data_IF_452434765936
#
_entry.id   IF_452434765936
#
_cell.length_a   1.000
_cell.length_b   1.000
_cell.length_c   1.000
_cell.angle_alpha   90.00
_cell.angle_beta   90.00
_cell.angle_gamma   90.00
#
_symmetry.space_group_name_H-M   'P 1'
#
loop_
_entity.id
_entity.type
_entity.pdbx_description
1 polymer ?
#
# COMPACT_ATOMS: atom_id res chain seq x y z
N UNK A 1 -17.39 -5.35 2.08
CA UNK A 1 -17.36 -5.62 1.44
C UNK A 1 -16.35 -6.96 1.71
N UNK A 2 -16.08 -8.17 0.84
CA UNK A 2 -15.23 -8.86 1.90
C UNK A 2 -15.08 -9.66 0.15
N UNK A 3 -13.81 -10.12 0.08
CA UNK A 3 -13.17 -10.77 -1.18
C UNK A 3 -14.24 -12.25 -1.04
N UNK A 4 -14.52 -13.08 -2.33
CA UNK A 4 -15.02 -14.35 -1.63
C UNK A 4 -14.13 -15.64 -2.46
N UNK A 5 -13.22 -15.58 -1.48
CA UNK A 5 -12.17 -17.10 -1.74
C UNK A 5 -12.35 -18.41 -1.86
N UNK A 6 -13.84 -18.62 -1.43
CA UNK A 6 -14.47 -20.30 -0.92
C UNK A 6 -14.27 -20.90 -2.56
N UNK A 7 -14.94 -19.55 -3.50
CA UNK A 7 -15.69 -20.43 -4.70
C UNK A 7 -14.82 -21.05 -5.64
N UNK A 8 -13.86 -21.26 -5.47
CA UNK A 8 -12.50 -21.93 -6.60
C UNK A 8 -11.94 -23.15 -5.77
N UNK A 9 -11.92 -24.13 -6.93
CA UNK A 9 -11.46 -25.40 -6.64
C UNK A 9 -9.68 -25.29 -7.01
N UNK A 10 -8.58 -25.47 -6.57
CA UNK A 10 -7.12 -25.58 -6.49
C UNK A 10 -7.10 -25.76 -7.87
N UNK A 11 -7.92 -27.16 -8.37
CA UNK A 11 -7.67 -27.10 -9.84
C UNK A 11 -7.64 -26.80 -10.96
N UNK A 12 -8.95 -25.95 -10.91
CA UNK A 12 -9.21 -24.64 -11.87
C UNK A 12 -8.65 -23.40 -11.80
N UNK A 13 -7.69 -23.36 -10.51
CA UNK A 13 -6.80 -21.99 -11.01
C UNK A 13 -5.74 -22.48 -11.59
N UNK A 14 -5.12 -23.78 -11.09
CA UNK A 14 -3.96 -24.04 -12.32
C UNK A 14 -4.25 -24.37 -13.35
N UNK A 15 -5.10 -24.76 -13.55
CA UNK A 15 -5.65 -24.61 -15.05
C UNK A 15 -5.66 -23.46 -16.02
N UNK A 16 -6.08 -22.37 -15.18
CA UNK A 16 -6.15 -21.25 -15.64
C UNK A 16 -4.34 -19.82 -15.44
N UNK A 17 -3.65 -20.73 -15.15
CA UNK A 17 -2.89 -20.48 -15.09
C UNK A 17 -2.24 -19.85 -16.00
N UNK A 18 -1.70 -20.48 -16.94
CA UNK A 18 -0.94 -19.28 -17.82
C UNK A 18 -2.02 -18.66 -18.87
N UNK A 19 -3.38 -18.53 -18.95
CA UNK A 19 -3.80 -17.67 -19.66
C UNK A 19 -3.48 -16.28 -18.26
N UNK A 20 -3.77 -16.62 -16.93
CA UNK A 20 -3.53 -15.54 -16.22
C UNK A 20 -2.17 -14.84 -16.59
N UNK A 21 -1.46 -15.59 -16.89
CA UNK A 21 0.49 -15.16 -16.92
C UNK A 21 0.45 -14.67 -17.73
N UNK A 22 -0.03 -14.78 -19.12
CA UNK A 22 -0.65 -13.92 -20.57
C UNK A 22 -1.11 -12.77 -20.33
N UNK A 23 -2.61 -12.81 -20.12
CA UNK A 23 -3.44 -11.17 -19.74
C UNK A 23 -2.65 -10.51 -18.65
N UNK A 24 -2.28 -11.08 -17.58
CA UNK A 24 -1.91 -9.99 -16.52
C UNK A 24 -0.33 -9.63 -17.12
N UNK A 25 0.60 -10.37 -17.45
CA UNK A 25 1.54 -9.51 -18.06
C UNK A 25 1.65 -8.52 -18.99
N UNK A 26 0.89 -8.61 -20.11
CA UNK A 26 0.06 -7.42 -20.87
C UNK A 26 -0.02 -6.29 -20.62
N UNK A 27 -0.59 -6.56 -19.50
CA UNK A 27 -1.64 -5.28 -18.71
C UNK A 27 -0.76 -4.88 -17.65
N UNK A 28 0.28 -5.11 -17.70
CA UNK A 28 1.23 -4.26 -16.42
C UNK A 28 1.74 -3.72 -16.82
N UNK A 29 1.89 -2.21 -15.48
CA UNK A 29 2.30 -1.08 -16.07
C UNK A 29 3.99 -1.37 -15.77
N UNK A 30 4.67 0.23 -16.19
CA UNK A 30 6.19 -0.13 -15.57
C UNK A 30 6.11 0.10 -14.20
N UNK A 31 5.12 -0.03 -13.30
CA UNK A 31 5.65 -0.44 -11.99
C UNK A 31 5.20 -1.82 -11.29
N UNK A 32 5.12 -2.56 -12.71
CA UNK A 32 4.59 -3.90 -12.11
C UNK A 32 3.21 -3.99 -11.27
N UNK A 33 2.65 -3.12 -11.54
CA UNK A 33 0.83 -3.07 -10.71
C UNK A 33 0.05 -3.69 -12.17
N UNK A 34 -1.22 -4.20 -12.16
CA UNK A 34 -2.20 -4.09 -12.60
C UNK A 34 -3.33 -3.21 -12.47
N UNK A 35 -3.87 -2.42 -13.28
CA UNK A 35 -4.86 -1.68 -13.28
C UNK A 35 -6.08 -2.44 -12.66
N UNK A 36 -6.67 -1.36 -11.65
CA UNK A 36 -7.98 -2.13 -10.92
C UNK A 36 -9.00 -1.70 -12.00
N UNK A 37 -8.77 -0.57 -12.79
CA UNK A 37 -10.07 -0.30 -13.92
C UNK A 37 -10.38 -1.63 -15.09
N UNK A 38 -9.19 -2.24 -15.37
CA UNK A 38 -9.10 -3.63 -16.46
C UNK A 38 -9.52 -4.66 -15.45
N UNK A 39 -10.43 -4.38 -14.33
CA UNK A 39 -10.64 -5.11 -13.35
C UNK A 39 -12.37 -5.64 -13.57
N UNK A 40 -12.64 -6.46 -13.10
CA UNK A 40 -14.35 -6.73 -13.39
C UNK A 40 -14.16 -7.12 -12.03
N UNK A 41 -15.11 -6.63 -10.99
CA UNK A 41 -16.36 -7.03 -9.53
C UNK A 41 -17.20 -7.55 -9.98
N UNK A 42 -17.32 -8.72 -9.45
CA UNK A 42 -18.86 -9.49 -9.33
C UNK A 42 -19.73 -9.88 -8.30
N UNK A 43 -20.55 -9.27 -7.48
CA UNK A 43 -20.56 -8.78 -6.63
C UNK A 43 -22.10 -9.87 -6.07
N UNK A 44 -21.96 -10.34 -4.99
CA UNK A 44 -23.12 -11.24 -4.36
C UNK A 44 -23.32 -11.14 -2.96
N UNK A 45 -24.38 -10.18 -2.76
CA UNK A 45 -23.98 -9.77 -1.60
C UNK A 45 -23.71 -9.00 -1.00
N UNK A 46 -23.09 -9.10 0.53
CA UNK A 46 -21.44 -8.55 1.37
C UNK A 46 -20.27 -9.20 0.46
N UNK A 47 -20.46 -10.21 -0.23
CA UNK A 47 -18.95 -10.62 -0.64
C UNK A 47 -18.61 -10.56 -2.36
N UNK A 48 -17.35 -10.28 -2.61
CA UNK A 48 -17.36 -10.20 -4.26
C UNK A 48 -15.97 -11.20 -5.21
N UNK A 49 -16.50 -11.35 -6.31
CA UNK A 49 -15.27 -12.10 -7.04
C UNK A 49 -13.76 -10.89 -8.00
N UNK A 50 -13.05 -11.27 -7.95
CA UNK A 50 -12.62 -10.36 -9.36
C UNK A 50 -12.54 -11.04 -10.30
N UNK A 51 -12.41 -10.88 -12.11
CA UNK A 51 -11.80 -11.52 -12.95
C UNK A 51 -11.27 -10.29 -13.98
N UNK A 52 -10.67 -10.93 -14.80
CA UNK A 52 -10.05 -9.85 -16.07
C UNK A 52 -11.71 -8.91 -16.50
N UNK A 53 -11.25 -7.79 -17.48
CA UNK A 53 -12.82 -7.70 -17.73
C UNK A 53 -13.02 -7.91 -19.06
N UNK A 54 -11.63 -8.70 -19.78
CA UNK A 54 -11.60 -9.33 -21.05
C UNK A 54 -12.17 -11.15 -21.50
N UNK A 55 -11.86 -11.46 -19.63
CA UNK A 55 -11.92 -13.05 -19.82
C UNK A 55 -12.63 -13.39 -17.92
N UNK A 56 -13.61 -13.88 -18.22
CA UNK A 56 -14.15 -14.27 -16.67
C UNK A 56 -13.16 -15.35 -16.12
N UNK A 57 -11.64 -15.01 -15.97
CA UNK A 57 -10.87 -15.81 -15.34
C UNK A 57 -10.57 -14.93 -13.90
N UNK A 58 -10.77 -15.81 -12.83
CA UNK A 58 -10.50 -15.00 -11.20
C UNK A 58 -9.25 -14.69 -11.20
N UNK A 59 -9.40 -13.21 -10.31
CA UNK A 59 -7.61 -12.88 -10.17
C UNK A 59 -8.13 -12.85 -8.36
N UNK A 60 -7.31 -12.43 -7.47
CA UNK A 60 -6.79 -12.42 -6.16
C UNK A 60 -5.74 -11.57 -6.25
N UNK A 61 -5.86 -10.77 -5.19
CA UNK A 61 -4.89 -9.54 -4.53
C UNK A 61 -3.61 -10.44 -3.86
N UNK A 62 -2.55 -10.01 -4.48
CA UNK A 62 -1.19 -10.46 -3.61
C UNK A 62 -1.01 -10.37 -2.24
N UNK A 63 -1.23 -11.52 -1.90
CA UNK A 63 -0.65 -11.64 -0.11
C UNK A 63 -1.42 -10.56 0.68
N UNK A 64 -0.62 -10.21 1.84
CA UNK A 64 -0.90 -9.44 2.70
C UNK A 64 -2.15 -8.29 2.63
N UNK A 65 -2.03 -7.93 1.30
CA UNK A 65 -2.73 -6.74 0.83
C UNK A 65 -4.43 -6.83 0.19
N UNK A 66 -4.75 -8.25 0.70
CA UNK A 66 -5.89 -8.18 0.62
C UNK A 66 -7.32 -7.01 1.32
N UNK A 67 -7.13 -6.75 2.55
CA UNK A 67 -7.61 -5.49 3.10
C UNK A 67 -7.46 -3.89 2.28
N UNK A 68 -6.73 -3.75 1.70
CA UNK A 68 -6.27 -2.85 0.24
C UNK A 68 -7.32 -3.06 -0.86
N UNK A 69 -7.56 -4.77 -1.18
CA UNK A 69 -7.92 -4.80 -2.02
C UNK A 69 -9.73 -4.34 -1.52
N UNK A 70 -9.84 -4.46 -0.68
CA UNK A 70 -11.28 -4.69 -0.15
C UNK A 70 -11.81 -3.46 0.30
N UNK A 71 -10.86 -2.56 0.62
CA UNK A 71 -10.97 -1.31 0.69
C UNK A 71 -11.15 -0.38 -0.80
N UNK A 72 -10.39 -0.46 -1.34
CA UNK A 72 -10.58 0.18 -2.83
C UNK A 72 -12.25 -0.43 -3.96
N UNK A 73 -12.15 -1.36 -3.40
CA UNK A 73 -13.78 -2.28 -4.18
C UNK A 73 -14.63 -1.57 -3.28
N UNK A 74 -14.80 -0.80 -2.56
CA UNK A 74 -15.58 -0.71 -1.70
C UNK A 74 -16.38 0.84 -2.30
N UNK A 75 -15.90 0.98 -3.44
CA UNK A 75 -15.58 2.59 -3.41
C UNK A 75 -15.33 2.28 -5.52
N UNK A 76 -16.37 2.52 -6.18
CA UNK A 76 -16.23 2.51 -7.53
C UNK A 76 -14.75 3.51 -7.92
N UNK A 77 -14.75 4.72 -7.80
CA UNK A 77 -14.05 5.69 -7.66
C UNK A 77 -12.46 5.65 -7.15
N UNK A 78 -12.18 5.05 -6.23
CA UNK A 78 -10.68 4.59 -5.77
C UNK A 78 -10.49 3.08 -6.55
N UNK A 79 -11.25 2.59 -7.24
CA UNK A 79 -11.17 0.99 -7.71
C UNK A 79 -10.49 1.54 -9.20
N UNK A 80 -11.27 2.72 -10.15
CA UNK A 80 -10.81 3.03 -10.79
C UNK A 80 -9.62 3.71 -10.91
N UNK A 81 -9.65 4.74 -10.15
CA UNK A 81 -7.56 5.59 -9.74
C UNK A 81 -6.80 4.15 -9.61
N UNK A 82 -7.06 2.73 -8.42
CA UNK A 82 -6.39 2.12 -8.28
C UNK A 82 -5.44 1.48 -9.08
N UNK A 83 -4.32 0.62 -8.60
CA UNK A 83 -3.35 -0.36 -9.39
C UNK A 83 -3.09 -1.14 -8.34
N UNK A 84 -3.22 -2.17 -8.32
CA UNK A 84 -2.38 -3.63 -7.90
C UNK A 84 -2.16 -5.02 -8.07
N UNK A 85 -1.26 -5.28 -7.01
CA UNK A 85 -0.80 -6.33 -7.37
C UNK A 85 -1.81 -7.91 -7.68
N UNK A 86 -2.16 -8.64 -8.42
CA UNK A 86 -2.86 -10.10 -8.58
C UNK A 86 -1.71 -11.07 -8.50
N UNK A 87 -2.43 -12.00 -8.63
CA UNK A 87 -2.51 -13.45 -8.32
C UNK A 87 -3.59 -14.82 -8.75
N UNK A 88 -3.28 -15.51 -9.73
CA UNK A 88 -4.31 -16.75 -9.93
C UNK A 88 -4.28 -17.52 -8.71
N UNK A 89 -3.89 -17.38 -7.76
CA UNK A 89 -3.86 -17.77 -6.55
C UNK A 89 -3.99 -17.44 -5.27
N UNK A 90 -5.14 -17.62 -4.42
CA UNK A 90 -5.10 -16.71 -3.31
C UNK A 90 -4.13 -17.52 -2.01
N UNK A 91 -3.45 -16.17 -1.68
CA UNK A 91 -2.74 -16.47 -0.38
C UNK A 91 -3.53 -15.93 0.17
N UNK A 92 -3.84 -17.17 2.14
CA UNK A 92 -4.02 -16.60 3.31
C UNK A 92 -2.74 -15.49 4.26
N UNK A 93 -2.96 -14.47 3.72
CA UNK A 93 -1.62 -13.57 5.14
C UNK A 93 -2.50 -12.60 5.04
N UNK A 94 -2.29 -12.00 6.45
CA UNK A 94 -2.95 -10.63 6.96
C UNK A 94 -1.77 -10.11 7.57
N UNK A 95 -1.67 -8.65 7.44
CA UNK A 95 -1.70 -7.50 8.41
C UNK A 95 -2.48 -7.53 9.59
N UNK A 96 -2.42 -7.07 10.73
CA UNK A 96 -3.70 -6.37 11.35
C UNK A 96 -3.35 -5.04 11.19
N UNK A 97 -4.81 -4.63 11.11
CA UNK A 97 -4.82 -2.87 10.72
C UNK A 97 -4.55 -2.40 11.83
N UNK A 98 -3.98 -0.90 11.90
CA UNK A 98 -4.01 -0.15 13.22
C UNK A 98 -5.17 0.38 13.45
N UNK A 99 -5.27 0.03 15.32
CA UNK A 99 -6.01 0.93 15.97
C UNK A 99 -5.50 1.94 17.00
N UNK A 100 -4.92 2.83 16.73
CA UNK A 100 -4.08 3.66 17.29
C UNK A 100 -3.94 4.89 17.21
N UNK A 101 -4.55 6.36 18.68
CA UNK A 101 -4.50 7.55 17.91
C UNK A 101 -3.28 8.42 18.34
N UNK A 102 -2.59 7.95 17.24
CA UNK A 102 -1.46 9.13 17.34
C UNK A 102 -0.79 9.64 15.67
N UNK A 103 -1.50 8.32 14.78
CA UNK A 103 -0.74 8.41 13.03
C UNK A 103 -1.30 9.96 12.48
N UNK A 104 -2.89 10.34 13.03
CA UNK A 104 -3.69 11.58 12.22
C UNK A 104 -2.40 12.25 12.87
N UNK A 105 -2.44 12.39 14.35
CA UNK A 105 -1.95 13.67 15.11
C UNK A 105 -0.50 14.08 14.76
N UNK A 106 0.25 12.81 14.24
CA UNK A 106 1.85 12.53 13.76
C UNK A 106 1.42 13.26 12.55
N UNK A 107 0.46 12.90 11.60
CA UNK A 107 0.69 13.29 9.96
C UNK A 107 0.29 14.70 10.18
N UNK A 108 -0.83 15.28 11.02
CA UNK A 108 -1.66 16.81 10.89
C UNK A 108 0.10 17.47 11.79
N UNK A 109 0.79 16.84 12.64
CA UNK A 109 2.11 17.75 13.32
C UNK A 109 3.00 18.39 11.80
N UNK A 110 3.58 16.76 11.32
CA UNK A 110 4.50 17.14 10.11
C UNK A 110 3.91 18.21 8.93
N UNK A 111 2.50 18.15 8.86
CA UNK A 111 2.22 18.72 7.74
C UNK A 111 1.97 20.71 8.74
N UNK A 112 1.82 20.33 9.94
CA UNK A 112 1.53 22.19 10.20
C UNK A 112 2.88 22.69 10.29
N UNK A 113 4.15 21.39 11.35
CA UNK A 113 5.46 22.24 11.31
C UNK A 113 6.14 22.93 9.97
N UNK A 114 5.78 21.72 8.72
CA UNK A 114 6.51 21.84 7.47
C UNK A 114 8.15 21.52 7.71
N UNK A 115 7.92 21.09 8.57
CA UNK A 115 9.80 20.18 9.07
C UNK A 115 10.27 18.83 8.28
N UNK A 116 11.09 19.03 8.03
CA UNK A 116 11.51 18.23 6.87
C UNK A 116 11.67 16.53 7.63
N UNK A 117 11.73 16.28 8.67
CA UNK A 117 11.00 15.08 9.34
C UNK A 117 10.35 14.87 10.69
N UNK A 118 9.26 14.30 10.80
CA UNK A 118 9.16 14.18 11.75
C UNK A 118 8.92 12.33 12.16
N UNK A 119 10.31 12.29 13.44
CA UNK A 119 10.54 11.24 13.90
C UNK A 119 9.34 10.90 15.51
N UNK A 120 8.29 9.92 15.19
CA UNK A 120 7.67 9.40 16.43
C UNK A 120 8.69 8.01 16.48
N UNK A 121 9.76 8.33 18.15
CA UNK A 121 9.93 7.39 18.71
C UNK A 121 9.75 7.32 20.01
N UNK A 122 9.39 5.72 20.60
CA UNK A 122 8.69 6.04 21.79
C UNK A 122 9.59 4.61 22.48
N UNK A 123 10.43 5.14 23.77
CA UNK A 123 11.40 5.28 24.62
C UNK A 123 11.02 4.26 25.54
N UNK A 124 11.58 3.10 26.18
CA UNK A 124 12.46 2.76 26.99
C UNK A 124 12.67 1.76 27.91
N UNK A 125 11.55 0.24 27.67
CA UNK A 125 11.60 -0.98 28.46
C UNK A 125 11.27 -1.67 26.86
N UNK A 126 12.45 -2.47 26.94
CA UNK A 126 12.97 -3.36 26.13
C UNK A 126 12.19 -4.93 26.74
N UNK A 127 10.78 -5.03 27.34
CA UNK A 127 9.72 -5.96 28.06
C UNK A 127 8.93 -6.34 26.28
N UNK A 128 9.60 -7.51 25.90
CA UNK A 128 8.83 -8.39 25.15
C UNK A 128 7.54 -8.23 23.47
N UNK A 129 7.98 -6.60 24.29
CA UNK A 129 6.93 -5.70 22.69
C UNK A 129 7.12 -6.36 21.75
N UNK A 130 6.60 -6.15 20.24
CA UNK A 130 6.98 -5.83 18.82
C UNK A 130 6.87 -4.46 18.59
N UNK A 131 8.06 -3.69 18.27
CA UNK A 131 7.89 -2.12 17.48
C UNK A 131 8.11 -2.18 16.73
N UNK A 132 7.41 -0.81 16.18
CA UNK A 132 8.02 -0.37 14.91
C UNK A 132 7.77 1.00 15.30
N UNK A 133 8.72 1.59 14.31
CA UNK A 133 9.18 3.21 14.36
C UNK A 133 8.53 3.68 12.96
N UNK A 134 8.04 5.18 13.35
CA UNK A 134 7.37 5.49 12.07
C UNK A 134 8.02 7.03 11.87
N UNK A 135 7.92 6.95 10.75
CA UNK A 135 8.83 8.45 10.10
C UNK A 135 8.17 8.89 8.88
N UNK A 136 8.13 10.28 9.17
CA UNK A 136 7.10 11.20 8.42
C UNK A 136 8.11 12.03 7.71
N UNK A 137 8.19 12.19 6.27
CA UNK A 137 9.27 12.91 5.68
C UNK A 137 8.47 14.24 4.47
N UNK A 138 8.44 15.60 5.00
CA UNK A 138 7.62 16.49 3.71
C UNK A 138 8.83 17.42 3.48
N UNK A 139 8.53 17.35 2.18
CA UNK A 139 9.62 18.00 0.88
C UNK A 139 9.09 18.39 -0.18
N UNK A 140 9.41 20.06 0.24
CA UNK A 140 8.90 20.48 -1.20
C UNK A 140 9.90 20.44 -2.65
N UNK A 141 9.11 20.08 -3.55
CA UNK A 141 9.37 19.53 -5.11
C UNK A 141 8.50 20.46 -5.77
N UNK A 142 8.91 21.16 -7.25
CA UNK A 142 8.24 21.58 -8.33
C UNK A 142 7.18 21.75 -7.99
N UNK A 143 7.05 23.04 -7.41
CA UNK A 143 5.54 23.33 -6.73
C UNK A 143 4.92 22.79 -6.43
N UNK A 144 4.91 21.73 -5.60
CA UNK A 144 4.25 20.87 -4.75
C UNK A 144 4.52 20.43 -3.80
N UNK A 145 4.20 19.77 -2.46
CA UNK A 145 4.37 18.97 -1.40
C UNK A 145 4.70 17.33 -1.75
N UNK A 146 6.02 16.86 -1.58
CA UNK A 146 5.85 15.39 -1.26
C UNK A 146 5.60 15.19 0.35
N UNK A 147 5.25 14.13 0.25
CA UNK A 147 4.93 13.26 1.82
C UNK A 147 5.24 11.78 1.39
N UNK A 148 6.17 11.49 2.37
CA UNK A 148 7.32 10.09 2.86
C UNK A 148 6.46 9.54 3.50
N UNK A 149 6.09 8.03 3.88
CA UNK A 149 5.95 7.62 5.62
C UNK A 149 6.65 6.51 5.01
N UNK A 150 7.46 6.37 6.34
CA UNK A 150 8.63 5.00 6.68
C UNK A 150 7.96 4.46 7.91
N UNK A 151 7.94 3.27 7.82
CA UNK A 151 7.70 2.17 8.71
C UNK A 151 8.58 1.10 9.18
N UNK A 152 8.98 1.28 9.64
CA UNK A 152 9.94 -0.04 10.00
C UNK A 152 9.75 -0.72 11.52
N UNK A 153 9.69 -2.28 11.48
CA UNK A 153 9.65 -3.38 12.42
C UNK A 153 10.80 -3.86 12.48
N UNK A 154 11.00 -3.46 14.37
CA UNK A 154 12.57 -3.65 14.92
C UNK A 154 12.70 -5.28 14.43
N UNK A 155 14.05 -5.49 13.71
CA UNK A 155 14.55 -7.31 13.03
C UNK A 155 13.95 -7.49 11.81
N UNK A 156 13.03 -6.47 11.49
CA UNK A 156 12.73 -6.91 10.05
C UNK A 156 13.64 -6.32 8.91
N UNK A 157 14.30 -6.99 7.82
CA UNK A 157 15.03 -6.04 6.50
C UNK A 157 13.86 -5.44 6.02
N UNK A 158 12.60 -5.81 5.84
CA UNK A 158 11.09 -4.65 4.78
C UNK A 158 11.06 -3.46 5.68
N UNK A 159 11.17 -2.76 5.18
CA UNK A 159 10.20 -1.30 5.67
C UNK A 159 9.15 -1.63 4.53
N UNK A 160 8.05 -1.08 5.11
CA UNK A 160 6.90 -0.04 4.44
C UNK A 160 7.05 1.37 4.51
N UNK A 161 6.46 1.42 2.83
CA UNK A 161 6.76 2.97 2.31
C UNK A 161 5.43 3.93 2.09
N UNK A 162 4.94 4.70 2.09
CA UNK A 162 3.96 5.26 1.74
C UNK A 162 5.17 6.91 0.99
N UNK A 163 4.20 7.24 -0.79
CA UNK A 163 4.49 8.59 -0.98
C UNK A 163 3.20 9.24 -1.43
N UNK A 164 2.88 10.10 -1.23
CA UNK A 164 1.93 10.88 -1.34
C UNK A 164 2.51 12.34 -2.44
N UNK A 165 2.20 12.83 -3.11
CA UNK A 165 2.09 14.29 -4.42
C UNK A 165 1.01 15.05 -3.92
N UNK A 166 0.90 16.29 -3.86
CA UNK A 166 0.34 17.11 -4.06
C UNK A 166 0.95 18.90 -4.18
N UNK A 167 -0.29 19.15 -4.84
CA UNK A 167 0.35 20.59 -5.76
C UNK A 167 -0.70 21.24 -4.69
N UNK A 168 -1.45 21.33 -3.53
CA UNK A 168 -2.29 22.41 -2.86
C UNK A 168 -2.04 21.59 -1.79
N UNK A 169 -1.02 22.12 -0.79
CA UNK A 169 -0.61 21.63 0.81
C UNK A 169 -1.76 20.78 1.29
N UNK A 170 -1.84 19.78 0.53
CA UNK A 170 -2.19 18.52 1.02
C UNK A 170 -3.62 18.39 0.91
N UNK A 171 -4.79 19.54 0.76
CA UNK A 171 -6.28 19.08 0.24
C UNK A 171 -6.48 18.15 -0.74
N UNK A 172 -5.93 18.06 -2.13
CA UNK A 172 -5.65 16.73 -2.28
C UNK A 172 -4.84 16.24 -2.71
N UNK A 173 -4.35 14.71 -3.25
CA UNK A 173 -3.05 14.14 -3.59
C UNK A 173 -3.24 13.91 -5.30
N UNK A 174 -1.93 14.50 -5.98
CA UNK A 174 -2.18 13.89 -7.23
C UNK A 174 -1.69 12.65 -7.34
N UNK A 175 -1.37 11.94 -6.69
CA UNK A 175 -0.26 10.54 -6.59
C UNK A 175 -0.21 10.26 -5.37
N UNK A 176 -0.71 8.97 -4.97
CA UNK A 176 -0.13 8.18 -3.75
C UNK A 176 -0.25 6.71 -4.44
N UNK A 177 1.47 6.39 -3.55
CA UNK A 177 1.48 4.99 -4.00
C UNK A 177 2.36 4.32 -2.57
N UNK A 178 2.04 2.90 -2.38
CA UNK A 178 2.86 2.49 -1.58
C UNK A 178 3.63 0.76 -1.62
N UNK A 179 4.89 0.60 -1.32
CA UNK A 179 6.07 -0.51 -1.44
C UNK A 179 6.37 -0.59 -0.01
N UNK A 180 7.18 -2.25 -0.32
CA UNK A 180 7.96 -2.53 0.53
C UNK A 180 9.49 -1.97 0.51
N UNK A 181 10.53 -2.20 0.69
CA UNK A 181 11.83 -1.76 0.78
C UNK A 181 12.64 -2.55 1.62
N UNK A 182 13.45 -3.07 0.88
CA UNK A 182 14.26 -3.78 2.02
C UNK A 182 15.71 -3.27 1.58
N UNK A 183 16.10 -3.23 3.37
CA UNK A 183 16.97 -2.49 3.81
C UNK A 183 18.15 -3.05 4.48
N UNK A 184 19.34 -2.81 4.46
CA UNK A 184 20.41 -2.96 5.16
C UNK A 184 20.44 -2.49 6.88
N UNK A 185 20.59 -3.06 7.81
CA UNK A 185 20.52 -2.41 9.11
C UNK A 185 21.60 -1.22 8.76
N UNK A 186 22.65 -0.97 8.61
CA UNK A 186 22.83 0.16 8.48
C UNK A 186 22.25 1.42 7.87
N UNK A 187 21.91 1.02 6.43
CA UNK A 187 20.98 1.74 5.57
C UNK A 187 19.04 1.71 6.32
N UNK A 188 18.67 1.18 7.24
CA UNK A 188 17.69 1.66 8.61
C UNK A 188 18.20 2.73 9.41
N UNK A 189 19.62 2.42 10.16
CA UNK A 189 19.97 3.01 10.95
C UNK A 189 20.20 4.40 10.44
N UNK A 190 20.97 4.62 9.07
CA UNK A 190 20.71 6.24 7.98
C UNK A 190 18.96 6.54 8.16
N UNK A 191 18.30 5.62 7.78
CA UNK A 191 16.88 6.60 7.40
C UNK A 191 16.08 6.87 8.66
N UNK A 192 16.89 6.17 9.80
CA UNK A 192 16.08 6.36 11.15
C UNK A 192 16.29 7.65 12.04
N UNK A 193 18.01 7.99 11.36
CA UNK A 193 18.81 9.04 12.25
C UNK A 193 19.28 9.97 11.24
N UNK A 194 19.66 9.88 10.32
CA UNK A 194 19.56 11.06 8.79
C UNK A 194 18.74 11.73 8.22
N UNK A 195 19.10 12.27 7.68
CA UNK A 195 18.12 13.26 6.49
C UNK A 195 18.80 12.66 5.26
N UNK A 196 19.04 11.36 5.00
CA UNK A 196 20.62 11.45 3.90
C UNK A 196 18.80 10.50 2.98
N UNK A 197 19.37 10.66 1.61
CA UNK A 197 18.21 10.42 0.53
C UNK A 197 18.93 8.03 0.81
N UNK A 198 18.12 7.66 0.63
CA UNK A 198 18.73 5.88 0.58
C UNK A 198 17.20 5.45 0.07
N UNK A 199 18.16 4.41 -0.96
CA UNK A 199 17.12 4.11 -2.35
C UNK A 199 16.94 2.56 -1.83
N UNK A 200 17.24 1.88 -0.70
CA UNK A 200 17.26 0.65 -0.49
C UNK A 200 17.51 -0.37 -1.21
N UNK A 201 17.01 -1.16 -1.68
CA UNK A 201 16.88 -2.58 -2.41
C UNK A 201 15.88 -3.44 -2.41
N UNK A 202 15.65 -4.03 -3.64
CA UNK A 202 14.47 -4.68 -3.93
C UNK A 202 12.89 -3.80 -3.46
N UNK A 203 12.85 -2.51 -4.12
CA UNK A 203 11.41 -1.78 -4.09
C UNK A 203 10.57 -2.63 -4.99
N UNK A 204 9.79 -3.02 -4.44
CA UNK A 204 8.41 -3.28 -4.51
C UNK A 204 7.03 -2.62 -3.99
N UNK A 205 6.67 -2.38 -5.35
CA UNK A 205 5.51 -1.43 -4.98
C UNK A 205 4.43 -2.39 -5.31
N UNK A 206 3.65 -2.18 -4.43
CA UNK A 206 2.46 -2.45 -3.92
C UNK A 206 0.70 -2.42 -4.15
N UNK A 207 0.78 -0.88 -4.13
CA UNK A 207 -0.51 -0.30 -4.90
C UNK A 207 0.03 1.20 -5.40
N UNK A 208 -0.72 1.69 -6.14
CA UNK A 208 -0.49 3.11 -6.64
C UNK A 208 -2.23 3.38 -7.39
N UNK A 209 -2.60 4.83 -6.83
CA UNK A 209 -3.77 5.59 -7.00
C UNK A 209 -3.05 6.94 -7.62
N UNK A 210 -3.35 7.45 -9.02
CA UNK A 210 -3.62 8.77 -9.77
C UNK A 210 -4.65 9.48 -10.03
N UNK A 211 -4.83 10.36 -9.77
CA UNK A 211 -5.58 11.62 -10.00
C UNK A 211 -5.92 12.40 -9.10
N UNK A 212 -7.44 12.98 -8.34
CA UNK A 212 -7.82 13.61 -7.73
C UNK A 212 -7.81 12.95 -6.60
N UNK A 213 -7.12 12.47 -5.44
CA UNK A 213 -7.32 12.11 -4.38
C UNK A 213 -7.45 12.65 -3.18
N UNK A 214 -8.64 12.94 -2.16
CA UNK A 214 -8.85 12.92 -1.03
C UNK A 214 -8.00 12.56 0.00
N UNK A 215 -7.53 13.50 0.36
CA UNK A 215 -6.46 13.44 1.71
C UNK A 215 -6.49 12.12 2.70
N UNK A 216 -8.45 12.34 2.67
CA UNK A 216 -8.68 11.53 4.13
C UNK A 216 -8.20 9.90 3.30
N UNK A 217 -8.10 9.66 2.25
CA UNK A 217 -7.90 8.54 1.71
C UNK A 217 -6.56 7.90 2.03
N UNK A 218 -5.40 9.00 2.20
CA UNK A 218 -4.45 8.68 2.50
C UNK A 218 -4.15 7.88 4.17
N UNK A 219 -4.86 8.48 5.05
CA UNK A 219 -4.98 8.04 6.67
C UNK A 219 -5.41 6.52 6.20
N UNK A 220 -7.30 5.93 5.95
CA UNK A 220 -7.18 5.26 5.85
C UNK A 220 -6.24 4.25 4.95
N UNK A 221 -5.57 4.17 4.04
CA UNK A 221 -4.85 3.44 3.31
C UNK A 221 -3.73 3.72 4.05
N UNK A 222 -2.83 4.42 4.78
CA UNK A 222 -1.83 4.25 6.01
C UNK A 222 -2.18 3.28 6.99
N UNK A 223 -3.54 3.64 7.85
CA UNK A 223 -3.43 2.19 8.82
C UNK A 223 -3.59 0.81 8.04
N UNK A 224 -4.34 0.61 7.10
CA UNK A 224 -4.62 -0.56 6.40
C UNK A 224 -3.32 -1.33 5.70
N UNK A 225 -2.33 -0.63 5.20
CA UNK A 225 -1.00 -0.84 4.82
C UNK A 225 -0.21 -1.06 5.69
N UNK A 226 0.11 0.19 6.23
CA UNK A 226 1.44 -0.32 7.36
C UNK A 226 0.74 -1.38 8.79
N UNK A 227 1.72 -2.56 9.18
CA UNK A 227 1.80 -3.57 9.71
C UNK A 227 1.86 -3.34 11.14
N UNK A 228 1.72 -2.23 11.71
CA UNK A 228 1.45 -1.95 13.24
C UNK A 228 0.59 -2.72 14.34
#
# INVERSE_FOLDING_TARGET
>A
MRLNLQNFKIKELIHNKNEFIEIYKSGLTKDNLYPCSRVKIIKNQDRYTLTFQERSIPIFPLGFYYQLCDYFASSEYLWNIAQLQFTYCYSICGSAPLMGLDFKKALDLAIKEKQAISKFYLPESLNNNIYSNLVFKITSKNNGLQLEIWEYKVNSTYVYYIHALSENNFETLTHLDGATIEFTNDEIQNLLFTNEKIKGKNYNKIFRLDGDIKFSYLHEIAKIFLPI
#
